data_IF_103871450313
#
_entry.id   IF_103871450313
#
_cell.length_a   1.000
_cell.length_b   1.000
_cell.length_c   1.000
_cell.angle_alpha   90.00
_cell.angle_beta   90.00
_cell.angle_gamma   90.00
#
_symmetry.space_group_name_H-M   'P 1'
#
loop_
_entity.id
_entity.type
_entity.pdbx_description
1 polymer ?
#
# COMPACT_ATOMS: atom_id res chain seq x y z
N UNK A 1 -3.71 9.47 2.60
CA UNK A 1 -3.64 8.94 1.09
C UNK A 1 -3.87 7.79 0.88
N UNK A 2 -4.90 7.30 0.22
CA UNK A 2 -4.66 5.87 0.08
C UNK A 2 -4.40 5.91 -1.75
N UNK A 3 -3.85 4.84 -1.95
CA UNK A 3 -2.91 4.08 -3.33
C UNK A 3 -4.13 3.12 -3.81
N UNK A 4 -4.93 4.21 -5.09
CA UNK A 4 -6.25 2.57 -5.64
C UNK A 4 -5.70 1.12 -5.60
N UNK A 5 -6.40 0.34 -5.01
CA UNK A 5 -5.69 -1.21 -5.77
C UNK A 5 -4.98 -1.19 -7.10
N UNK A 6 -3.94 -1.73 -7.02
CA UNK A 6 -3.18 -1.77 -8.82
C UNK A 6 -2.59 -3.33 -8.48
N UNK A 7 -1.91 -3.92 -9.63
CA UNK A 7 -1.04 -5.09 -9.45
C UNK A 7 -2.25 -5.94 -10.23
N UNK A 8 -2.37 -7.16 -9.49
CA UNK A 8 -3.58 -8.13 -10.21
C UNK A 8 -5.01 -7.87 -9.89
N UNK A 9 -5.23 -7.00 -8.49
CA UNK A 9 -6.65 -6.31 -8.73
C UNK A 9 -6.87 -5.92 -9.93
N UNK A 10 -6.05 -4.42 -10.20
CA UNK A 10 -6.01 -3.89 -11.39
C UNK A 10 -4.90 -3.13 -12.04
N UNK A 11 -4.84 -4.29 -13.66
CA UNK A 11 -3.52 -3.80 -14.03
C UNK A 11 -3.87 -3.01 -15.05
N UNK A 12 -4.77 -2.09 -14.99
CA UNK A 12 -4.76 -0.96 -16.08
C UNK A 12 -4.68 0.48 -15.08
N UNK A 13 -4.31 0.45 -13.94
CA UNK A 13 -3.85 1.43 -13.35
C UNK A 13 -2.68 2.08 -13.92
N UNK A 14 -2.79 3.35 -13.82
CA UNK A 14 -1.64 4.30 -14.60
C UNK A 14 -0.46 4.19 -13.87
N UNK A 15 0.05 3.76 -12.75
CA UNK A 15 0.81 3.28 -11.87
C UNK A 15 1.58 2.15 -12.09
N UNK A 16 1.00 1.35 -12.72
CA UNK A 16 1.65 -0.01 -13.92
C UNK A 16 2.13 0.32 -15.06
N UNK A 17 3.70 -0.72 -14.59
CA UNK A 17 4.84 -0.91 -16.06
C UNK A 17 5.25 -2.15 -15.71
N UNK A 18 5.09 -2.94 -16.88
CA UNK A 18 5.73 -4.33 -16.97
C UNK A 18 4.73 -5.18 -15.98
N UNK A 19 4.06 -5.12 -15.89
CA UNK A 19 3.35 -5.60 -14.96
C UNK A 19 3.40 -5.62 -13.65
N UNK A 20 4.50 -4.48 -13.23
CA UNK A 20 4.50 -4.60 -11.42
C UNK A 20 3.56 -3.05 -11.15
N UNK A 21 3.75 -2.47 -10.27
CA UNK A 21 3.41 -1.58 -9.74
C UNK A 21 4.69 -0.60 -9.38
N UNK A 22 5.11 0.45 -10.46
CA UNK A 22 6.06 1.48 -10.13
C UNK A 22 6.08 2.23 -9.36
N UNK A 23 5.40 2.13 -7.63
CA UNK A 23 5.12 2.44 -6.77
C UNK A 23 5.62 1.37 -5.52
N UNK A 24 5.61 0.48 -5.92
CA UNK A 24 5.71 -0.63 -4.99
C UNK A 24 4.12 -0.79 -4.17
N UNK A 25 3.48 -0.66 -4.36
CA UNK A 25 1.89 -1.51 -4.01
C UNK A 25 1.60 -2.54 -4.36
N UNK A 26 0.71 -3.41 -3.50
CA UNK A 26 0.83 -3.29 -2.14
C UNK A 26 1.96 -3.28 -1.28
N UNK A 27 2.00 -2.47 -0.69
CA UNK A 27 3.12 -2.46 0.68
C UNK A 27 3.34 -3.83 1.64
N UNK A 28 4.83 -4.12 2.02
CA UNK A 28 4.45 -5.61 2.96
C UNK A 28 4.28 -5.54 4.30
N UNK A 29 3.74 -5.70 4.99
CA UNK A 29 3.56 -5.90 6.32
C UNK A 29 5.04 -6.31 6.96
N UNK A 30 5.79 -5.06 7.48
CA UNK A 30 6.85 -5.73 8.49
C UNK A 30 5.97 -5.78 9.87
N UNK A 31 6.51 -6.87 10.46
CA UNK A 31 6.18 -7.07 12.15
C UNK A 31 6.84 -5.87 13.14
N UNK A 32 8.11 -5.24 12.78
CA UNK A 32 8.90 -4.12 13.40
C UNK A 32 9.31 -3.36 12.23
N UNK A 33 9.94 -1.96 12.82
CA UNK A 33 10.40 -1.67 12.49
C UNK A 33 11.74 -1.65 12.14
N UNK A 34 11.88 -1.40 10.44
CA UNK A 34 12.97 -2.08 10.08
C UNK A 34 14.04 -0.53 9.64
N UNK A 35 15.33 -0.72 9.88
CA UNK A 35 16.17 0.41 9.19
C UNK A 35 16.51 0.05 8.05
N UNK A 36 16.41 1.30 6.61
CA UNK A 36 16.33 0.65 5.76
C UNK A 36 17.73 1.29 5.14
N UNK A 37 18.09 0.89 4.13
CA UNK A 37 19.94 1.42 3.36
C UNK A 37 19.46 2.50 2.52
N UNK A 38 18.75 2.95 2.27
CA UNK A 38 18.35 4.42 1.89
C UNK A 38 18.35 5.29 2.77
N UNK A 39 18.17 4.91 4.36
CA UNK A 39 18.07 6.05 5.63
C UNK A 39 16.48 6.21 5.78
N UNK A 40 15.52 5.51 5.32
CA UNK A 40 14.29 5.87 5.62
C UNK A 40 13.87 4.69 6.65
N UNK A 41 13.70 4.70 7.42
CA UNK A 41 12.83 3.59 8.26
C UNK A 41 11.65 3.08 7.68
N UNK A 42 11.95 1.37 7.28
CA UNK A 42 10.40 1.00 7.07
C UNK A 42 9.81 0.81 7.96
N UNK A 43 8.48 1.33 8.40
CA UNK A 43 7.68 1.46 10.12
C UNK A 43 6.71 -0.22 9.90
N UNK A 44 6.66 -0.85 11.20
CA UNK A 44 6.00 -1.24 11.72
C UNK A 44 4.72 -1.45 11.03
N UNK A 45 3.94 -2.57 10.36
CA UNK A 45 2.44 -2.27 9.88
C UNK A 45 1.47 -3.32 10.29
N UNK A 46 0.47 -3.28 11.40
CA UNK A 46 -0.72 -4.08 11.49
C UNK A 46 -1.47 -4.08 10.29
N UNK A 47 -1.62 -5.48 10.45
CA UNK A 47 -2.62 -6.16 9.25
C UNK A 47 -4.08 -6.54 9.93
N UNK A 48 -5.19 -6.80 9.51
CA UNK A 48 -6.24 -6.95 9.99
C UNK A 48 -6.61 -8.25 11.03
N UNK A 49 -5.50 -9.20 10.95
CA UNK A 49 -5.64 -10.15 12.01
C UNK A 49 -4.61 -9.66 13.52
N UNK A 50 -3.87 -8.62 13.25
CA UNK A 50 -3.41 -8.31 14.34
C UNK A 50 -4.05 -6.65 14.80
N UNK A 51 -5.17 -6.38 14.46
CA UNK A 51 -5.74 -4.95 15.33
C UNK A 51 -5.63 -3.92 13.86
N UNK A 52 -5.33 -4.56 12.66
CA UNK A 52 -5.09 -3.34 11.63
C UNK A 52 -6.29 -2.69 11.09
N UNK A 53 -6.72 -1.69 10.70
CA UNK A 53 -7.97 -1.60 10.08
C UNK A 53 -8.22 -1.94 9.13
N UNK A 54 -8.77 -2.80 8.35
CA UNK A 54 -9.55 -1.95 6.76
C UNK A 54 -10.62 -1.62 5.90
N UNK A 55 -11.20 -1.39 5.07
CA UNK A 55 -12.17 -1.01 4.57
C UNK A 55 -12.82 -1.46 3.03
N UNK A 56 -14.35 -1.42 3.14
CA UNK A 56 -14.36 -1.87 1.63
C UNK A 56 -14.73 -1.05 0.80
N UNK A 57 -13.64 -1.42 -0.88
CA UNK A 57 -14.00 0.22 -1.43
C UNK A 57 -14.64 -0.67 -3.43
N UNK A 58 -15.23 -0.29 -3.75
CA UNK A 58 -15.25 -0.86 -5.25
C UNK A 58 -14.30 -0.29 -6.15
N UNK A 59 -13.62 -1.40 -7.05
CA UNK A 59 -13.00 -0.81 -7.82
C UNK A 59 -13.59 -1.72 -9.38
N UNK A 60 -13.67 -1.76 -10.28
CA UNK A 60 -13.96 -2.19 -11.51
C UNK A 60 -15.44 -2.81 -11.35
N UNK A 61 -16.30 -2.08 -10.55
CA UNK A 61 -17.53 -3.05 -10.16
C UNK A 61 -17.14 -4.45 -9.41
N UNK A 62 -15.72 -4.24 -8.61
CA UNK A 62 -15.27 -5.61 -7.69
C UNK A 62 -15.37 -4.23 -6.49
N UNK A 63 -15.77 -5.62 -5.28
CA UNK A 63 -15.99 -4.83 -4.04
C UNK A 63 -14.60 -5.56 -2.97
N UNK A 64 -13.07 -4.57 -3.21
CA UNK A 64 -11.96 -4.84 -2.80
C UNK A 64 -11.82 -4.33 -0.83
N UNK A 65 -11.28 -5.48 -0.20
CA UNK A 65 -10.77 -4.91 1.12
C UNK A 65 -9.78 -4.77 1.11
N UNK A 66 -9.56 -2.97 1.51
CA UNK A 66 -8.52 -2.21 1.08
C UNK A 66 -7.98 -1.76 2.70
N UNK A 67 -6.64 -2.56 3.15
CA UNK A 67 -5.64 -2.83 3.77
C UNK A 67 -4.83 -1.44 3.65
N UNK A 68 -4.57 -1.64 5.09
CA UNK A 68 -2.95 -0.43 5.52
C UNK A 68 -1.85 -0.30 4.65
N UNK A 69 -1.85 -1.47 3.88
CA UNK A 69 -0.53 -2.01 2.78
C UNK A 69 -0.99 -1.18 1.37
N UNK A 70 -2.10 0.00 1.53
CA UNK A 70 -2.45 0.50 0.48
C UNK A 70 -1.96 2.00 0.83
N UNK A 71 -1.63 2.67 1.91
CA UNK A 71 -1.38 4.31 2.86
C UNK A 71 -0.46 4.65 1.81
N UNK A 72 -0.59 5.42 0.97
CA UNK A 72 0.69 6.56 0.55
C UNK A 72 0.87 7.30 2.16
N UNK A 73 2.58 7.05 2.23
CA UNK A 73 2.80 8.12 3.17
C UNK A 73 2.91 9.43 2.75
N UNK A 74 2.56 10.01 3.87
CA UNK A 74 2.32 12.14 3.55
C UNK A 74 3.27 12.57 4.87
N UNK A 75 4.08 13.42 4.14
CA UNK A 75 5.00 14.02 4.92
C UNK A 75 5.10 15.62 4.40
N UNK A 76 4.18 16.61 5.03
CA UNK A 76 4.32 18.28 4.78
C UNK A 76 5.51 18.52 4.65
N UNK A 77 6.72 18.40 5.13
CA UNK A 77 7.87 18.22 5.36
C UNK A 77 8.77 18.13 4.12
N UNK A 78 8.35 17.46 3.53
CA UNK A 78 9.35 16.33 2.00
C UNK A 78 8.44 16.41 1.13
N UNK A 79 7.22 16.78 0.81
CA UNK A 79 6.03 16.56 -0.06
C UNK A 79 6.44 18.16 -1.33
#
# INVERSE_FOLDING_TARGET
MIHSPCGNVNRLSPCMADGKCTKSFPRNFPNDTITNVDGYPIYRQRNTDNGGQSFTKNVNNADIDIEKRWVVPYSPRLS
#
